data_IF_719402460949
#
_entry.id   IF_719402460949
#
_cell.length_a   1.000
_cell.length_b   1.000
_cell.length_c   1.000
_cell.angle_alpha   90.00
_cell.angle_beta   90.00
_cell.angle_gamma   90.00
#
_symmetry.space_group_name_H-M   'P 1'
#
loop_
_entity.id
_entity.type
_entity.pdbx_description
1 polymer ?
#
# COMPACT_ATOMS: atom_id res chain seq x y z
N UNK A 1 -43.52 -76.30 58.09
CA UNK A 1 -44.17 -76.17 57.04
C UNK A 1 -42.72 -75.29 56.42
N UNK A 2 -42.49 -75.13 55.01
CA UNK A 2 -42.51 -74.50 53.96
C UNK A 2 -40.39 -74.43 54.36
N UNK A 3 -39.75 -74.69 53.39
CA UNK A 3 -39.55 -74.07 52.48
C UNK A 3 -39.00 -72.37 52.26
N UNK A 4 -37.67 -72.03 51.45
CA UNK A 4 -36.87 -71.38 50.67
C UNK A 4 -37.18 -69.93 50.89
N UNK A 5 -35.36 -69.50 50.57
CA UNK A 5 -35.17 -68.60 49.93
C UNK A 5 -35.00 -67.07 50.61
N UNK A 6 -33.25 -66.74 50.54
CA UNK A 6 -33.16 -65.49 50.05
C UNK A 6 -33.12 -64.30 50.58
N UNK A 7 -31.85 -63.52 51.37
CA UNK A 7 -31.12 -62.57 51.54
C UNK A 7 -29.77 -62.39 51.34
N UNK A 8 -29.92 -62.15 49.99
CA UNK A 8 -28.82 -60.47 50.03
C UNK A 8 -27.59 -60.25 50.16
N UNK A 9 -26.72 -60.11 49.35
CA UNK A 9 -25.69 -59.88 49.40
C UNK A 9 -24.47 -59.67 48.32
N UNK A 10 -24.82 -58.97 46.74
CA UNK A 10 -23.63 -58.92 45.78
C UNK A 10 -22.49 -57.95 45.82
N UNK A 11 -21.50 -58.26 45.95
CA UNK A 11 -20.75 -56.98 45.65
C UNK A 11 -20.72 -56.15 45.00
N UNK A 12 -20.39 -54.73 45.89
CA UNK A 12 -19.90 -53.47 45.44
C UNK A 12 -18.67 -53.48 44.38
N UNK A 13 -19.10 -53.52 43.17
CA UNK A 13 -17.56 -52.91 42.33
C UNK A 13 -17.55 -51.47 42.16
N UNK A 14 -16.16 -50.92 43.09
CA UNK A 14 -15.82 -49.32 43.15
C UNK A 14 -15.51 -49.45 41.76
N UNK A 15 -16.38 -48.74 40.61
CA UNK A 15 -15.39 -48.20 39.47
C UNK A 15 -15.14 -46.97 39.45
N UNK A 16 -13.96 -47.00 39.43
CA UNK A 16 -13.34 -45.00 39.82
C UNK A 16 -13.51 -44.64 38.04
N UNK A 17 -14.19 -44.02 37.68
CA UNK A 17 -14.17 -43.22 36.41
C UNK A 17 -13.06 -42.04 37.15
N UNK A 18 -11.80 -42.46 36.38
CA UNK A 18 -10.87 -41.54 35.96
C UNK A 18 -11.15 -40.29 34.96
N UNK A 19 -11.50 -39.76 35.65
CA UNK A 19 -12.16 -38.18 34.55
C UNK A 19 -10.67 -37.57 34.17
N UNK A 20 -9.99 -38.17 32.92
CA UNK A 20 -8.44 -37.92 32.74
C UNK A 20 -9.24 -36.29 31.86
N UNK A 21 -8.69 -35.34 32.70
CA UNK A 21 -9.19 -33.79 32.06
C UNK A 21 -7.45 -34.25 31.31
N UNK A 22 -7.52 -34.54 29.57
CA UNK A 22 -6.82 -33.46 28.54
C UNK A 22 -6.72 -32.53 28.74
N UNK A 23 -5.44 -31.53 29.25
CA UNK A 23 -5.25 -31.08 29.31
C UNK A 23 -5.06 -30.81 27.36
N UNK A 24 -5.32 -30.33 26.13
CA UNK A 24 -4.86 -30.03 25.27
C UNK A 24 -3.70 -29.26 25.55
N UNK A 25 -2.67 -30.23 25.20
CA UNK A 25 -1.23 -29.72 25.25
C UNK A 25 -1.46 -28.24 23.48
N UNK A 26 -1.97 -27.24 23.55
CA UNK A 26 -1.70 -25.99 22.79
C UNK A 26 -0.75 -26.62 22.20
N UNK A 27 -0.88 -26.88 20.26
CA UNK A 27 0.03 -27.23 19.38
C UNK A 27 1.15 -26.43 19.49
N UNK A 28 1.98 -26.74 19.48
CA UNK A 28 3.39 -26.06 19.59
C UNK A 28 4.20 -25.27 18.35
N UNK A 29 2.95 -24.63 17.64
CA UNK A 29 2.88 -24.02 16.33
C UNK A 29 4.08 -21.98 17.15
N UNK A 30 4.82 -22.30 16.30
CA UNK A 30 5.24 -20.47 15.90
C UNK A 30 4.47 -19.02 16.20
N UNK A 31 3.16 -19.57 16.65
CA UNK A 31 2.38 -18.34 16.70
C UNK A 31 3.49 -16.97 16.64
N UNK A 32 2.76 -16.39 15.50
CA UNK A 32 3.00 -14.50 15.64
C UNK A 32 2.32 -13.89 16.75
N UNK A 33 1.04 -14.35 16.90
CA UNK A 33 0.18 -13.51 17.83
C UNK A 33 -0.97 -14.93 17.86
N UNK A 34 -1.26 -14.77 19.34
CA UNK A 34 -2.24 -15.97 19.63
C UNK A 34 -3.90 -15.41 19.58
N UNK A 35 -3.86 -14.29 19.07
CA UNK A 35 -5.35 -13.64 18.82
C UNK A 35 -6.11 -13.24 17.34
N UNK A 36 -5.33 -13.88 16.24
CA UNK A 36 -5.00 -13.64 14.87
C UNK A 36 -5.83 -14.84 14.65
N UNK A 37 -6.00 -15.97 14.89
CA UNK A 37 -6.76 -17.17 14.42
C UNK A 37 -7.99 -17.02 14.48
N UNK A 38 -8.03 -17.35 12.64
CA UNK A 38 -9.54 -16.95 12.41
C UNK A 38 -10.08 -15.12 11.49
N UNK A 39 -8.79 -14.37 11.95
CA UNK A 39 -9.20 -13.50 11.76
C UNK A 39 -9.13 -12.98 9.56
N UNK A 40 -9.72 -12.47 9.01
CA UNK A 40 -9.37 -12.31 7.51
C UNK A 40 -8.67 -12.06 6.87
N UNK A 41 -7.99 -11.03 8.29
CA UNK A 41 -6.47 -10.58 8.06
C UNK A 41 -5.24 -11.14 8.08
N UNK A 42 -5.61 -12.69 8.61
CA UNK A 42 -4.45 -13.50 9.96
C UNK A 42 -3.28 -13.04 8.72
N UNK A 43 -2.89 -14.09 7.11
CA UNK A 43 -2.08 -13.40 6.26
C UNK A 43 -1.69 -12.62 5.97
N UNK A 44 -2.28 -11.26 6.17
CA UNK A 44 -2.10 -10.04 6.28
C UNK A 44 -0.92 -9.23 7.60
N UNK A 45 -1.71 -9.96 8.90
CA UNK A 45 -0.74 -9.58 9.78
C UNK A 45 0.54 -10.19 9.64
N UNK A 46 0.89 -11.57 9.63
CA UNK A 46 1.68 -11.98 9.96
C UNK A 46 2.47 -11.59 8.64
N UNK A 47 2.48 -11.47 7.40
CA UNK A 47 3.17 -11.13 6.36
C UNK A 47 3.48 -9.11 6.88
N UNK A 48 2.94 -8.28 7.43
CA UNK A 48 3.33 -7.05 7.64
C UNK A 48 4.49 -7.31 8.99
N UNK A 49 4.16 -8.14 9.69
CA UNK A 49 4.87 -8.59 10.99
C UNK A 49 6.19 -9.33 10.50
N UNK A 50 6.38 -10.43 9.49
CA UNK A 50 7.98 -10.30 8.91
C UNK A 50 8.35 -9.22 8.50
N UNK A 51 7.26 -8.47 7.67
CA UNK A 51 8.36 -6.99 7.61
C UNK A 51 8.89 -5.94 8.47
N UNK A 52 8.75 -6.35 9.42
CA UNK A 52 8.51 -5.42 11.04
C UNK A 52 7.77 -4.08 11.09
N UNK A 53 6.64 -4.34 10.20
CA UNK A 53 5.51 -3.04 10.29
C UNK A 53 4.66 -3.17 11.75
N UNK A 54 4.14 -4.48 12.34
CA UNK A 54 3.84 -5.04 13.63
C UNK A 54 4.70 -5.18 14.03
N UNK A 55 5.29 -4.94 15.43
CA UNK A 55 6.18 -5.60 16.09
C UNK A 55 5.77 -7.09 17.09
N UNK A 56 6.63 -7.75 17.16
CA UNK A 56 6.26 -9.14 17.83
C UNK A 56 6.38 -9.11 19.60
N UNK A 57 5.33 -9.92 20.30
CA UNK A 57 5.48 -10.36 21.74
C UNK A 57 6.89 -10.69 22.09
N UNK A 58 6.92 -10.01 23.15
CA UNK A 58 8.44 -9.98 23.73
C UNK A 58 9.53 -9.00 23.25
N UNK A 59 9.54 -8.26 22.25
CA UNK A 59 10.25 -7.10 21.99
C UNK A 59 9.53 -6.18 23.06
N UNK A 60 10.82 -5.15 23.65
CA UNK A 60 10.73 -4.00 24.31
C UNK A 60 9.54 -2.96 24.04
N UNK A 61 8.18 -3.18 24.36
CA UNK A 61 7.41 -1.97 24.38
C UNK A 61 6.20 -1.99 23.31
N UNK A 62 6.36 -3.86 22.93
CA UNK A 62 5.55 -4.80 21.99
C UNK A 62 4.08 -4.84 22.33
N UNK A 63 3.24 -5.28 22.04
CA UNK A 63 2.12 -5.83 22.48
C UNK A 63 2.36 -7.14 22.96
N UNK A 64 1.67 -7.76 23.68
CA UNK A 64 1.53 -9.74 23.73
C UNK A 64 0.54 -10.55 22.76
N UNK A 65 -0.16 -9.13 22.30
CA UNK A 65 -1.50 -9.50 21.32
C UNK A 65 -1.56 -8.88 20.33
N UNK A 66 -1.84 -8.90 19.29
CA UNK A 66 -2.23 -7.81 18.63
C UNK A 66 -3.70 -6.88 18.34
N UNK A 67 -4.83 -7.75 19.10
CA UNK A 67 -5.77 -7.01 19.07
C UNK A 67 -6.65 -6.68 17.80
N UNK A 68 -7.47 -7.92 17.11
CA UNK A 68 -7.37 -7.43 15.63
C UNK A 68 -8.82 -6.77 15.83
N UNK A 69 -9.89 -6.61 16.56
CA UNK A 69 -11.12 -6.05 17.21
C UNK A 69 -10.83 -4.51 17.50
N UNK A 70 -9.71 -4.03 18.13
CA UNK A 70 -9.20 -2.97 18.74
C UNK A 70 -9.42 -1.98 17.46
N UNK A 71 -9.97 -0.23 17.63
CA UNK A 71 -9.52 0.85 16.98
C UNK A 71 -8.53 0.74 16.66
N UNK A 72 -8.27 1.88 15.76
CA UNK A 72 -7.18 2.74 14.79
C UNK A 72 -7.49 4.23 15.35
N UNK A 73 -6.12 4.68 15.97
CA UNK A 73 -5.93 6.34 15.83
C UNK A 73 -5.60 6.92 14.41
N UNK A 74 -5.89 7.82 14.69
CA UNK A 74 -5.17 8.95 12.90
C UNK A 74 -3.81 8.83 12.85
N UNK A 75 -3.20 8.96 14.47
CA UNK A 75 -1.58 9.17 14.28
C UNK A 75 -0.86 7.36 14.13
N UNK A 76 -2.18 6.14 14.57
CA UNK A 76 -1.28 5.48 14.39
C UNK A 76 -1.23 5.08 12.97
N UNK A 77 -2.27 5.40 12.41
CA UNK A 77 -2.66 4.57 10.93
C UNK A 77 -1.32 5.44 10.47
N UNK A 78 -1.17 6.52 10.41
CA UNK A 78 -0.97 7.66 9.81
C UNK A 78 1.27 6.90 9.69
N UNK A 79 1.36 7.00 10.58
CA UNK A 79 2.85 6.02 11.22
C UNK A 79 2.97 5.05 10.35
N UNK A 80 1.70 3.81 10.62
CA UNK A 80 2.26 2.91 10.16
C UNK A 80 2.24 3.15 8.16
N UNK A 81 0.91 3.64 7.90
CA UNK A 81 0.85 3.99 6.27
C UNK A 81 2.33 4.34 5.47
N UNK A 82 2.89 5.46 6.35
CA UNK A 82 4.54 5.69 6.05
C UNK A 82 5.45 4.98 6.18
N UNK A 83 5.38 3.89 6.75
CA UNK A 83 6.19 3.12 7.13
C UNK A 83 6.04 1.79 6.02
N UNK A 84 5.24 1.84 5.58
CA UNK A 84 4.34 0.32 4.58
C UNK A 84 5.12 1.44 3.47
N UNK A 85 4.88 2.38 2.78
CA UNK A 85 5.14 3.16 2.13
C UNK A 85 6.44 3.15 1.80
N UNK A 86 7.14 3.37 2.90
CA UNK A 86 8.58 3.41 3.01
C UNK A 86 9.44 5.15 2.63
N UNK A 87 8.77 6.04 2.88
CA UNK A 87 9.04 7.45 2.74
C UNK A 87 9.94 7.49 3.77
N UNK A 88 10.93 8.23 2.85
CA UNK A 88 12.07 8.49 3.99
C UNK A 88 11.55 9.83 4.57
N UNK A 89 11.58 10.44 6.22
CA UNK A 89 11.03 11.30 7.12
C UNK A 89 12.03 12.20 7.11
N UNK A 90 13.16 12.08 7.20
CA UNK A 90 14.25 12.24 8.01
C UNK A 90 14.28 14.10 7.21
N UNK A 91 14.69 14.51 7.55
CA UNK A 91 14.41 16.74 7.88
C UNK A 91 12.93 17.02 7.42
N UNK A 92 12.16 16.17 7.12
CA UNK A 92 10.16 16.81 7.01
C UNK A 92 10.06 17.29 8.41
N UNK A 93 9.94 18.73 8.21
CA UNK A 93 9.47 19.52 9.16
C UNK A 93 8.18 19.37 9.27
N UNK A 94 7.75 19.30 10.64
CA UNK A 94 6.11 19.24 10.45
C UNK A 94 5.42 20.64 10.83
N UNK A 95 4.12 20.47 9.85
CA UNK A 95 3.24 21.69 10.21
C UNK A 95 3.29 22.17 11.51
N UNK A 96 2.74 23.14 11.38
CA UNK A 96 2.25 23.69 13.11
C UNK A 96 0.81 23.83 13.04
N UNK A 97 0.42 22.88 13.76
CA UNK A 97 -0.31 22.21 14.35
C UNK A 97 -1.20 23.05 15.62
N UNK A 98 -2.18 23.38 16.04
CA UNK A 98 -2.27 23.62 16.99
C UNK A 98 -2.04 22.94 18.11
N UNK A 99 -2.51 21.21 17.75
CA UNK A 99 -2.33 20.29 18.32
C UNK A 99 -0.98 19.43 18.31
N UNK A 100 -0.07 20.31 17.53
CA UNK A 100 1.47 19.29 17.31
C UNK A 100 1.81 18.71 18.55
N UNK A 101 2.05 19.30 20.11
CA UNK A 101 2.02 18.97 21.14
C UNK A 101 1.45 17.13 21.40
N UNK A 102 0.61 17.50 21.14
CA UNK A 102 -0.52 16.04 20.87
C UNK A 102 0.25 14.48 20.41
N UNK A 103 1.21 14.81 19.58
CA UNK A 103 1.23 13.90 18.30
C UNK A 103 2.83 13.48 19.31
N UNK A 104 2.80 11.98 19.25
CA UNK A 104 3.95 11.53 20.14
C UNK A 104 5.54 11.93 19.00
N UNK A 105 6.39 12.05 19.88
CA UNK A 105 7.69 12.47 19.29
C UNK A 105 8.03 11.09 18.03
N UNK A 106 7.50 9.85 18.12
CA UNK A 106 8.24 9.12 17.19
C UNK A 106 7.59 9.17 15.97
N UNK A 107 6.04 9.76 16.13
CA UNK A 107 5.26 9.72 15.11
C UNK A 107 4.90 11.11 14.60
N UNK A 108 6.11 12.43 14.43
CA UNK A 108 5.72 13.52 14.25
C UNK A 108 6.42 13.34 12.89
N UNK A 109 7.31 12.87 12.23
CA UNK A 109 7.89 12.48 11.42
C UNK A 109 7.04 11.99 10.07
N UNK A 110 5.99 11.02 10.57
CA UNK A 110 5.20 10.09 9.32
C UNK A 110 4.00 11.04 9.65
N UNK A 111 3.86 11.53 10.37
CA UNK A 111 2.39 12.98 10.27
C UNK A 111 2.90 14.06 9.74
N UNK A 112 3.91 14.52 9.31
CA UNK A 112 4.73 15.48 8.53
C UNK A 112 4.63 14.64 7.16
N UNK A 113 5.26 13.75 6.80
CA UNK A 113 5.38 13.43 5.76
C UNK A 113 4.14 12.88 5.13
N UNK A 114 3.10 12.26 5.82
CA UNK A 114 2.12 12.06 5.48
C UNK A 114 0.65 13.08 4.52
N UNK A 115 0.97 14.41 5.26
CA UNK A 115 0.65 15.54 5.30
C UNK A 115 1.36 16.10 4.11
N UNK A 116 2.18 15.59 3.68
CA UNK A 116 2.82 16.55 2.26
C UNK A 116 3.00 15.36 1.20
N UNK A 117 1.96 14.19 1.43
CA UNK A 117 2.50 13.01 0.87
C UNK A 117 1.94 13.06 -0.44
N UNK A 118 2.62 12.96 -2.07
CA UNK A 118 1.85 13.62 -3.25
C UNK A 118 1.37 11.86 -3.70
N UNK A 119 0.64 12.61 -4.63
CA UNK A 119 -0.37 11.26 -5.60
C UNK A 119 -0.53 11.67 -6.60
N UNK A 120 -0.40 11.21 -7.94
CA UNK A 120 -1.00 11.18 -9.43
C UNK A 120 -1.58 10.41 -9.71
N UNK A 121 -3.17 11.09 -10.15
CA UNK A 121 -4.29 9.81 -10.77
C UNK A 121 -4.82 10.39 -11.94
N UNK A 122 -5.15 9.88 -13.07
CA UNK A 122 -4.35 8.35 -13.24
C UNK A 122 -2.86 8.98 -13.60
N UNK A 123 -2.14 8.15 -13.75
CA UNK A 123 -0.43 8.43 -14.01
C UNK A 123 -0.16 8.95 -15.08
N UNK A 124 -1.24 8.29 -16.26
CA UNK A 124 -1.06 8.55 -18.02
C UNK A 124 -2.30 9.15 -18.45
N UNK A 125 -2.34 10.52 -18.92
CA UNK A 125 -3.28 10.82 -20.12
C UNK A 125 -2.68 10.84 -21.52
N UNK A 126 -3.69 10.08 -22.52
CA UNK A 126 -3.17 10.33 -23.80
C UNK A 126 -4.49 11.07 -24.30
N UNK A 127 -4.08 11.74 -25.77
CA UNK A 127 -5.20 12.58 -26.44
C UNK A 127 -4.60 12.04 -27.69
N UNK A 128 -5.20 11.28 -28.53
CA UNK A 128 -5.67 11.43 -30.25
C UNK A 128 -6.28 12.39 -30.80
N UNK A 129 -5.17 12.97 -31.68
CA UNK A 129 -5.60 14.06 -32.91
C UNK A 129 -5.03 14.01 -33.97
N UNK A 130 -5.81 13.94 -34.76
CA UNK A 130 -5.68 12.81 -36.24
C UNK A 130 -4.46 12.55 -36.44
N UNK A 131 -3.26 12.20 -37.11
CA UNK A 131 -1.93 11.27 -36.85
C UNK A 131 -1.49 11.03 -35.91
N UNK A 132 -1.94 11.89 -34.78
CA UNK A 132 -0.72 12.12 -33.40
C UNK A 132 -1.69 11.47 -32.37
N UNK A 133 -0.42 10.86 -31.54
CA UNK A 133 -0.89 10.35 -30.31
C UNK A 133 -0.44 11.54 -29.04
N UNK A 134 -0.78 12.14 -28.23
CA UNK A 134 0.09 12.80 -27.27
C UNK A 134 0.12 12.06 -25.94
N UNK A 135 1.20 12.07 -25.32
CA UNK A 135 1.35 11.48 -23.98
C UNK A 135 1.57 12.69 -23.32
N UNK A 136 0.74 12.55 -21.76
CA UNK A 136 1.34 12.68 -20.41
C UNK A 136 1.31 12.08 -19.42
N UNK A 137 2.64 12.05 -19.17
CA UNK A 137 2.96 10.72 -17.68
C UNK A 137 3.65 11.20 -16.63
N UNK A 138 3.58 10.52 -15.90
CA UNK A 138 4.40 11.16 -14.22
C UNK A 138 5.24 9.42 -14.70
N UNK A 139 6.33 9.52 -13.64
CA UNK A 139 7.42 8.06 -13.89
C UNK A 139 6.41 7.21 -12.56
N UNK A 140 6.12 7.30 -11.42
CA UNK A 140 5.32 7.11 -10.25
C UNK A 140 4.13 7.41 -10.07
N UNK A 141 3.28 6.73 -9.22
CA UNK A 141 1.59 7.11 -8.58
C UNK A 141 2.17 8.15 -7.01
N UNK A 142 3.06 7.81 -6.34
CA UNK A 142 3.04 8.12 -4.97
C UNK A 142 4.60 9.24 -4.97
N UNK A 143 4.49 9.94 -4.65
CA UNK A 143 5.84 11.04 -3.79
C UNK A 143 5.68 11.25 -2.76
N UNK A 144 6.88 11.27 -2.21
CA UNK A 144 7.38 11.84 -1.09
C UNK A 144 7.46 13.44 -1.13
N UNK A 145 7.61 13.84 0.26
CA UNK A 145 7.66 15.68 0.28
C UNK A 145 8.69 16.21 -0.91
N UNK A 146 10.16 15.36 -0.61
CA UNK A 146 11.29 15.52 -1.08
C UNK A 146 11.38 14.86 -2.62
N UNK A 147 10.55 14.30 -3.21
CA UNK A 147 10.69 13.51 -4.79
C UNK A 147 10.60 14.62 -5.65
N UNK A 148 11.35 14.30 -6.81
CA UNK A 148 10.71 14.90 -7.67
C UNK A 148 10.01 14.35 -8.30
N UNK A 149 9.02 14.97 -9.04
CA UNK A 149 7.60 14.91 -10.51
C UNK A 149 8.71 15.01 -11.44
N UNK A 150 8.69 13.39 -11.90
CA UNK A 150 8.93 13.56 -13.69
C UNK A 150 7.90 13.51 -14.15
N UNK A 151 7.77 14.34 -14.88
CA UNK A 151 6.87 14.83 -15.80
C UNK A 151 7.62 14.88 -17.26
N UNK A 152 6.69 13.91 -18.16
CA UNK A 152 7.23 12.99 -19.69
C UNK A 152 5.79 13.63 -20.55
N UNK A 153 6.07 14.65 -21.96
CA UNK A 153 5.61 14.80 -22.53
C UNK A 153 5.76 14.13 -23.82
N UNK A 154 5.18 12.97 -24.07
CA UNK A 154 5.79 12.10 -25.66
C UNK A 154 4.55 12.29 -27.06
N UNK A 155 4.90 12.85 -28.20
CA UNK A 155 4.05 12.96 -29.55
C UNK A 155 4.48 11.84 -30.17
N UNK A 156 3.45 10.51 -30.44
CA UNK A 156 4.14 10.04 -31.42
C UNK A 156 3.16 10.20 -32.57
N UNK A 157 3.87 10.39 -34.03
CA UNK A 157 3.08 10.13 -35.13
C UNK A 157 2.84 8.61 -35.83
N UNK A 158 1.68 8.74 -35.45
CA UNK A 158 0.98 7.50 -35.77
C UNK A 158 0.36 6.55 -37.46
N UNK A 159 0.66 7.88 -38.31
CA UNK A 159 0.62 7.73 -39.74
C UNK A 159 2.13 7.38 -40.56
N UNK A 160 1.70 7.16 -41.62
CA UNK A 160 3.02 6.21 -42.54
C UNK A 160 3.65 7.57 -43.00
N UNK A 161 3.57 8.54 -42.64
CA UNK A 161 4.18 10.10 -43.49
C UNK A 161 4.93 10.97 -42.37
N UNK A 162 5.99 11.76 -42.79
CA UNK A 162 6.54 12.53 -42.02
C UNK A 162 5.25 13.99 -42.18
N UNK A 163 5.54 14.44 -40.45
CA UNK A 163 4.80 15.19 -40.18
C UNK A 163 5.58 16.45 -39.95
N UNK A 164 4.99 17.83 -40.32
CA UNK A 164 5.89 19.04 -40.11
C UNK A 164 5.14 19.65 -39.29
N UNK A 165 6.00 20.69 -37.96
CA UNK A 165 5.36 21.47 -37.05
C UNK A 165 6.08 22.85 -37.15
N UNK A 166 5.69 23.96 -37.37
CA UNK A 166 6.00 25.26 -37.16
C UNK A 166 5.86 25.80 -35.65
N UNK A 167 6.95 26.54 -35.30
CA UNK A 167 7.22 27.14 -33.76
C UNK A 167 7.65 28.45 -34.32
N UNK A 168 7.47 29.61 -33.55
CA UNK A 168 7.42 30.51 -33.22
C UNK A 168 9.26 30.88 -33.16
N UNK A 169 10.08 30.02 -31.72
CA UNK A 169 10.92 30.26 -31.92
C UNK A 169 11.24 28.27 -31.21
N UNK A 170 12.80 28.32 -30.48
CA UNK A 170 12.97 26.96 -29.82
C UNK A 170 12.17 26.37 -28.71
N UNK A 171 11.26 27.08 -28.43
CA UNK A 171 10.26 26.45 -27.44
C UNK A 171 9.36 25.85 -27.88
N UNK A 172 10.10 24.57 -28.09
CA UNK A 172 9.12 23.34 -28.89
C UNK A 172 7.81 22.69 -27.82
N UNK A 173 8.33 22.95 -26.35
CA UNK A 173 7.52 22.64 -25.31
C UNK A 173 6.98 23.67 -24.81
N UNK A 174 6.35 22.92 -23.58
CA UNK A 174 6.56 23.71 -21.68
C UNK A 174 5.67 22.77 -20.86
N UNK A 175 6.47 22.65 -20.02
CA UNK A 175 5.74 21.91 -18.71
C UNK A 175 5.04 23.56 -17.32
N UNK A 176 3.68 23.64 -17.23
CA UNK A 176 3.21 24.43 -16.27
C UNK A 176 2.57 23.35 -15.61
N UNK A 177 2.72 24.26 -13.55
CA UNK A 177 1.98 23.63 -13.02
C UNK A 177 0.93 24.73 -12.27
N UNK A 178 -0.28 24.71 -12.13
CA UNK A 178 -1.04 25.53 -11.49
C UNK A 178 -1.89 24.91 -10.52
N UNK A 179 -2.07 25.95 -9.56
CA UNK A 179 -3.12 25.56 -8.07
C UNK A 179 -4.18 25.22 -8.71
N UNK A 180 -5.29 24.73 -7.87
CA UNK A 180 -6.67 24.30 -8.23
C UNK A 180 -7.57 25.82 -8.52
N UNK A 181 -7.26 26.96 -7.97
CA UNK A 181 -7.91 28.19 -8.01
C UNK A 181 -6.88 28.56 -9.56
N UNK A 182 -6.32 28.27 -10.35
CA UNK A 182 -5.88 28.46 -11.54
C UNK A 182 -4.29 28.95 -11.40
N UNK A 183 -4.00 29.65 -10.39
CA UNK A 183 -2.37 30.46 -10.06
C UNK A 183 -1.69 29.42 -10.73
N UNK A 184 -0.38 30.43 -11.30
CA UNK A 184 0.58 29.52 -11.91
C UNK A 184 1.76 29.58 -10.63
N UNK A 185 1.98 28.11 -10.34
CA UNK A 185 2.89 27.71 -9.23
C UNK A 185 4.54 27.39 -10.04
N UNK A 186 4.64 27.03 -11.12
CA UNK A 186 5.73 26.71 -11.47
C UNK A 186 5.72 26.48 -13.37
N UNK A 187 6.46 27.12 -13.80
CA UNK A 187 6.53 27.13 -15.11
C UNK A 187 8.00 27.01 -15.84
N UNK A 188 8.07 25.82 -16.45
CA UNK A 188 9.55 25.14 -17.31
C UNK A 188 9.94 26.62 -18.17
N UNK A 189 9.09 27.09 -18.67
CA UNK A 189 10.29 28.26 -19.62
C UNK A 189 10.47 29.19 -18.98
N UNK A 190 10.00 29.58 -17.48
CA UNK A 190 10.21 30.77 -17.07
C UNK A 190 11.73 30.79 -17.00
N UNK A 191 12.56 32.46 -17.23
CA UNK A 191 13.72 32.88 -17.14
C UNK A 191 14.56 31.81 -18.28
N UNK A 192 13.84 31.36 -18.90
CA UNK A 192 14.80 30.62 -20.97
C UNK A 192 14.64 31.54 -21.89
N UNK A 193 15.80 31.59 -22.17
CA UNK A 193 16.16 32.36 -23.79
C UNK A 193 15.51 31.29 -24.98
N UNK A 194 14.54 31.77 -25.80
CA UNK A 194 14.41 30.62 -27.52
C UNK A 194 14.78 31.36 -28.22
N UNK A 195 15.33 31.05 -29.27
CA UNK A 195 16.16 31.25 -30.41
C UNK A 195 15.06 31.53 -31.26
N UNK A 196 14.85 32.28 -32.50
CA UNK A 196 13.61 32.41 -33.73
C UNK A 196 13.85 30.87 -34.48
N UNK A 197 13.00 30.31 -34.79
CA UNK A 197 13.09 29.30 -35.71
C UNK A 197 12.24 29.47 -37.17
N UNK A 198 13.55 29.34 -37.57
CA UNK A 198 13.03 29.45 -39.70
C UNK A 198 13.25 28.37 -40.43
N UNK A 199 12.87 27.06 -39.99
CA UNK A 199 12.29 25.82 -40.72
C UNK A 199 11.24 24.95 -39.58
N UNK A 200 10.57 24.78 -40.01
CA UNK A 200 9.75 23.49 -39.15
C UNK A 200 10.38 22.28 -39.30
N UNK A 201 9.47 21.73 -37.67
CA UNK A 201 10.70 20.52 -37.28
C UNK A 201 9.93 19.50 -37.60
N UNK A 202 10.71 18.18 -37.82
CA UNK A 202 9.65 17.14 -38.78
C UNK A 202 9.84 16.26 -37.63
N UNK A 203 8.94 15.46 -38.08
CA UNK A 203 8.40 14.15 -37.04
C UNK A 203 8.15 12.85 -37.82
N UNK A 204 9.31 12.20 -38.26
CA UNK A 204 9.26 10.77 -39.17
C UNK A 204 7.84 10.11 -38.49
N UNK A 205 7.58 9.21 -39.68
CA UNK A 205 6.62 8.27 -39.69
C UNK A 205 6.91 7.06 -38.62
N UNK A 206 6.25 7.17 -37.99
CA UNK A 206 6.06 6.18 -36.65
C UNK A 206 7.17 6.18 -35.29
N UNK A 207 7.67 7.72 -35.44
CA UNK A 207 8.61 8.42 -34.75
C UNK A 207 8.41 9.31 -33.79
N UNK A 208 8.86 9.06 -32.52
CA UNK A 208 7.75 10.31 -31.42
C UNK A 208 8.92 11.42 -30.75
N UNK A 209 8.62 12.29 -30.36
CA UNK A 209 9.42 13.38 -29.84
C UNK A 209 8.98 13.48 -28.50
N UNK A 210 10.03 13.31 -26.96
CA UNK A 210 9.84 12.45 -26.13
C UNK A 210 10.76 14.43 -25.15
N UNK A 211 10.20 14.49 -23.70
CA UNK A 211 10.61 15.78 -23.22
C UNK A 211 10.17 15.34 -21.87
N UNK A 212 11.05 15.39 -20.81
CA UNK A 212 10.80 15.56 -19.53
C UNK A 212 11.32 16.40 -19.01
N UNK A 213 10.70 16.90 -17.86
CA UNK A 213 11.16 17.56 -16.85
C UNK A 213 10.92 17.08 -14.74
N UNK A 214 11.75 17.72 -14.53
CA UNK A 214 11.80 17.43 -12.75
C UNK A 214 11.06 18.74 -12.07
N UNK A 215 10.03 18.28 -11.20
CA UNK A 215 9.24 19.44 -10.63
C UNK A 215 9.77 18.88 -8.95
N UNK A 216 10.43 19.82 -8.28
CA UNK A 216 10.77 19.85 -7.01
C UNK A 216 9.44 20.01 -5.76
N UNK A 217 8.15 19.75 -6.83
CA UNK A 217 7.29 20.32 -5.61
C UNK A 217 7.14 21.96 -4.62
N UNK A 218 8.31 22.86 -5.76
CA UNK A 218 8.27 23.91 -4.93
C UNK A 218 7.49 25.52 -5.99
N UNK A 219 7.15 26.25 -5.44
CA UNK A 219 6.48 27.25 -6.14
C UNK A 219 7.89 28.24 -6.69
N UNK A 220 7.63 29.23 -7.75
CA UNK A 220 8.57 29.93 -8.17
C UNK A 220 9.29 30.97 -6.75
N UNK A 221 8.98 30.83 -5.88
CA UNK A 221 9.94 31.62 -5.08
C UNK A 221 11.13 30.54 -4.23
N UNK A 222 10.84 29.33 -4.88
CA UNK A 222 11.56 27.53 -4.03
C UNK A 222 11.11 27.27 -2.76
N UNK A 223 9.78 27.96 -2.60
CA UNK A 223 9.51 27.58 -1.06
C UNK A 223 8.18 26.18 -1.17
N UNK A 224 8.11 25.00 -0.70
CA UNK A 224 7.36 24.09 -0.99
C UNK A 224 5.84 24.20 -0.58
N UNK A 225 5.19 23.76 -1.71
CA UNK A 225 3.74 23.68 -2.13
C UNK A 225 2.84 23.42 -1.34
N UNK A 226 1.91 24.14 -1.07
CA UNK A 226 0.52 23.94 0.03
C UNK A 226 0.21 22.25 -0.14
N UNK A 227 -0.46 21.24 0.78
CA UNK A 227 -1.67 20.61 0.64
C UNK A 227 -2.72 20.67 0.41
N UNK A 228 -2.64 20.01 -1.40
CA UNK A 228 -3.85 20.81 -2.18
C UNK A 228 -3.74 20.17 -3.59
N UNK A 229 -4.61 20.34 -4.32
CA UNK A 229 -4.73 19.92 -5.82
C UNK A 229 -4.21 20.94 -6.67
N UNK A 230 -3.16 19.90 -7.73
CA UNK A 230 -2.80 20.74 -8.64
C UNK A 230 -2.54 20.15 -10.05
N UNK A 231 -2.92 21.24 -11.55
CA UNK A 231 -2.42 20.73 -12.22
C UNK A 231 -1.55 20.58 -12.81
N UNK A 232 -1.04 19.75 -13.45
CA UNK A 232 0.23 19.60 -14.64
C UNK A 232 -0.05 19.80 -15.79
N UNK A 233 0.62 20.38 -16.46
CA UNK A 233 0.00 20.67 -18.06
C UNK A 233 1.29 20.58 -18.79
N UNK A 234 1.41 19.72 -19.75
CA UNK A 234 2.23 19.52 -20.99
C UNK A 234 1.86 19.79 -21.97
N UNK A 235 2.65 21.15 -22.58
CA UNK A 235 2.17 21.82 -23.68
C UNK A 235 3.01 21.33 -24.94
N UNK A 236 2.49 21.06 -26.41
CA UNK A 236 3.03 21.19 -27.36
C UNK A 236 2.76 22.62 -28.17
N UNK A 237 3.84 23.42 -28.15
CA UNK A 237 3.94 25.23 -28.25
C UNK A 237 3.70 25.30 -29.40
N UNK A 238 3.63 24.30 -30.78
CA UNK A 238 2.89 24.79 -31.80
C UNK A 238 2.66 26.13 -32.41
N UNK A 239 3.04 26.60 -33.94
CA UNK A 239 2.03 27.66 -33.84
C UNK A 239 1.13 27.98 -34.54
N UNK A 240 0.47 26.82 -34.75
CA UNK A 240 -0.39 26.89 -35.38
C UNK A 240 -1.43 25.25 -34.23
N UNK A 241 -2.30 25.66 -34.17
CA UNK A 241 -3.18 24.71 -32.76
C UNK A 241 -2.42 24.20 -31.64
N UNK A 242 -1.31 24.79 -30.62
CA UNK A 242 -1.03 24.27 -29.74
C UNK A 242 -1.64 23.46 -28.77
N UNK A 243 -1.24 22.58 -28.27
CA UNK A 243 -1.96 21.10 -27.85
C UNK A 243 -1.22 21.04 -26.67
N UNK A 244 -2.18 21.01 -25.35
CA UNK A 244 -2.14 21.07 -23.94
C UNK A 244 -2.86 19.26 -23.47
N UNK A 245 -2.09 18.93 -22.86
CA UNK A 245 -2.83 18.02 -21.65
C UNK A 245 -2.51 17.80 -20.38
N UNK A 246 -3.69 17.26 -19.56
CA UNK A 246 -3.29 17.94 -18.30
C UNK A 246 -3.50 16.49 -17.06
N UNK A 247 -3.04 16.52 -16.14
CA UNK A 247 -2.24 15.40 -14.99
C UNK A 247 -2.84 16.08 -13.62
N UNK A 248 -3.10 15.33 -12.92
CA UNK A 248 -3.42 16.10 -11.65
C UNK A 248 -2.51 15.12 -10.29
N UNK A 249 -2.07 16.51 -9.51
CA UNK A 249 -0.97 15.94 -8.22
C UNK A 249 -1.83 16.44 -7.63
N UNK A 250 -2.00 15.71 -6.06
CA UNK A 250 -2.95 15.64 -4.85
C UNK A 250 -1.51 15.70 -4.16
N UNK A 251 -1.35 16.88 -3.39
CA UNK A 251 -0.60 16.43 -2.27
C UNK A 251 -1.34 16.80 -1.25
N UNK A 252 -1.21 15.96 0.56
CA UNK A 252 -1.56 15.50 1.15
C UNK A 252 -2.73 14.69 1.05
N UNK A 253 -1.86 13.13 1.16
CA UNK A 253 -3.02 12.09 1.35
C UNK A 253 -3.99 12.17 2.53
N UNK A 254 -3.61 12.42 3.88
CA UNK A 254 -4.46 12.97 5.16
C UNK A 254 -3.51 14.37 5.47
N UNK A 255 -4.45 15.43 5.19
CA UNK A 255 -3.85 16.76 5.41
C UNK A 255 -4.57 17.09 6.93
N UNK A 256 -4.55 18.43 7.09
CA UNK A 256 -4.72 18.59 8.52
C UNK A 256 -6.51 19.00 8.20
N UNK A 257 -7.19 19.05 9.87
CA UNK A 257 -8.36 19.09 9.33
C UNK A 257 -8.04 20.87 9.33
N UNK A 258 -9.67 21.68 9.01
CA UNK A 258 -9.89 22.72 8.58
C UNK A 258 -9.63 23.77 9.86
N UNK A 259 -9.68 23.64 10.99
CA UNK A 259 -9.10 24.04 12.18
C UNK A 259 -7.46 24.08 12.60
N UNK A 260 -7.27 23.75 11.65
CA UNK A 260 -5.39 23.39 11.88
C UNK A 260 -4.87 22.64 12.78
N UNK A 261 -5.81 21.39 13.50
CA UNK A 261 -5.23 20.18 13.91
C UNK A 261 -5.35 19.41 13.08
N UNK A 262 -4.42 18.38 13.25
CA UNK A 262 -4.24 16.44 13.08
C UNK A 262 -4.90 15.96 13.94
N UNK A 263 -5.61 16.24 14.73
CA UNK A 263 -6.20 15.25 15.86
C UNK A 263 -5.40 13.66 16.51
N UNK A 264 -4.42 13.64 16.62
CA UNK A 264 -3.56 12.57 16.42
C UNK A 264 -4.21 10.97 17.39
N UNK A 265 -5.42 10.99 18.41
CA UNK A 265 -5.71 10.52 19.48
C UNK A 265 -6.77 9.91 18.72
N UNK A 266 -7.79 10.70 17.82
CA UNK A 266 -9.17 10.61 17.12
C UNK A 266 -9.26 9.00 16.71
N UNK A 267 -10.27 8.24 16.43
CA UNK A 267 -10.06 7.14 15.84
C UNK A 267 -10.72 7.32 14.51
N UNK A 268 -9.78 6.37 13.06
CA UNK A 268 -10.69 6.18 11.91
C UNK A 268 -11.68 5.75 11.68
N UNK A 269 -12.63 6.42 10.94
CA UNK A 269 -13.45 5.70 10.66
C UNK A 269 -13.20 5.05 8.99
N UNK A 270 -14.11 3.53 8.56
CA UNK A 270 -13.72 2.51 7.23
C UNK A 270 -13.68 4.11 6.55
N UNK A 271 -14.16 4.95 6.52
CA UNK A 271 -14.21 5.91 5.30
C UNK A 271 -12.71 6.24 4.86
N UNK A 272 -12.46 7.14 6.28
CA UNK A 272 -10.95 7.31 6.38
C UNK A 272 -9.43 6.78 5.83
N UNK A 273 -10.03 5.32 6.57
CA UNK A 273 -9.60 4.31 5.95
C UNK A 273 -9.07 3.77 4.69
N UNK A 274 -10.09 3.49 4.23
CA UNK A 274 -10.12 3.38 2.63
C UNK A 274 -9.56 4.20 1.80
N UNK A 275 -9.95 5.60 2.07
CA UNK A 275 -9.91 6.95 1.04
C UNK A 275 -8.13 7.12 1.04
N UNK A 276 -7.62 7.36 2.54
CA UNK A 276 -6.60 7.72 2.77
C UNK A 276 -5.27 6.66 2.40
N UNK A 277 -5.85 5.12 2.37
CA UNK A 277 -4.92 3.85 1.80
C UNK A 277 -5.03 3.87 -0.01
N UNK A 278 -6.41 4.46 -0.38
CA UNK A 278 -6.38 4.36 -2.13
C UNK A 278 -5.74 5.20 -2.57
N UNK A 279 -6.25 6.57 -1.81
CA UNK A 279 -5.30 7.93 -2.39
C UNK A 279 -3.45 7.88 -2.50
N UNK A 280 -3.26 7.03 -1.40
CA UNK A 280 -1.42 6.38 -1.30
C UNK A 280 -0.98 5.66 -1.92
N UNK A 281 -1.73 4.89 -2.47
CA UNK A 281 -1.68 3.97 -4.12
C UNK A 281 -1.73 4.59 -5.09
N UNK A 282 -2.19 5.88 -5.76
CA UNK A 282 -2.44 6.35 -6.13
C UNK A 282 -4.13 6.68 -7.55
N UNK A 283 -5.25 6.56 -6.16
CA UNK A 283 -6.33 6.17 -6.62
C UNK A 283 -7.39 7.61 -6.34
N UNK A 284 -6.61 8.42 -5.87
CA UNK A 284 -7.53 9.53 -5.26
C UNK A 284 -8.48 10.02 -5.78
N UNK A 285 -8.18 10.30 -7.73
CA UNK A 285 -9.32 10.58 -8.47
C UNK A 285 -9.95 9.47 -9.58
N UNK A 286 -10.06 8.46 -8.92
CA UNK A 286 -11.09 7.12 -9.25
C UNK A 286 -12.35 7.96 -9.67
N UNK A 287 -12.62 7.49 -11.22
CA UNK A 287 -13.92 8.41 -11.85
C UNK A 287 -15.22 7.36 -10.90
N UNK A 288 -16.13 8.23 -10.58
CA UNK A 288 -17.37 7.73 -10.34
C UNK A 288 -17.82 6.63 -11.04
N UNK A 289 -18.25 5.46 -9.68
CA UNK A 289 -18.86 4.15 -10.70
C UNK A 289 -19.84 3.41 -9.45
N UNK A 290 -20.40 2.65 -9.81
CA UNK A 290 -21.33 2.23 -8.95
C UNK A 290 -20.70 1.55 -7.75
N UNK A 291 -21.36 1.35 -6.77
CA UNK A 291 -21.07 1.35 -5.41
C UNK A 291 -21.68 0.34 -5.09
N UNK A 292 -21.29 -1.07 -5.20
CA UNK A 292 -21.34 -2.70 -4.99
C UNK A 292 -22.22 -3.42 -3.61
N UNK A 293 -22.40 -2.00 -2.93
CA UNK A 293 -22.46 -1.90 -1.50
C UNK A 293 -24.23 -1.84 -1.35
N UNK A 294 -24.52 -1.94 0.20
CA UNK A 294 -26.38 -1.70 0.51
C UNK A 294 -26.63 -0.24 0.92
N UNK A 295 -26.04 0.42 1.44
CA UNK A 295 -25.57 1.73 2.25
C UNK A 295 -25.13 2.63 1.18
N UNK A 296 -24.86 2.56 -0.16
CA UNK A 296 -23.75 3.34 -1.11
C UNK A 296 -24.22 4.94 -0.51
N UNK A 297 -25.62 4.92 -0.09
CA UNK A 297 -26.21 6.65 0.13
C UNK A 297 -25.87 7.24 1.16
N UNK A 298 -24.69 6.36 2.38
CA UNK A 298 -24.46 6.70 3.32
C UNK A 298 -23.02 7.22 2.94
N UNK A 299 -22.80 6.88 1.83
CA UNK A 299 -21.26 7.51 1.52
C UNK A 299 -20.88 8.79 1.09
N UNK A 300 -20.36 9.77 1.02
CA UNK A 300 -20.54 11.25 0.59
C UNK A 300 -20.04 11.06 -0.82
N UNK A 301 -20.75 11.96 -1.48
CA UNK A 301 -20.90 11.59 -3.26
C UNK A 301 -19.55 12.01 -3.47
N UNK A 302 -18.70 12.77 -3.17
CA UNK A 302 -17.34 13.30 -3.37
C UNK A 302 -16.04 11.77 -3.41
N UNK A 303 -16.70 11.16 -2.18
CA UNK A 303 -16.14 9.77 -1.98
C UNK A 303 -16.21 8.45 -2.67
N UNK A 304 -17.46 8.27 -3.61
CA UNK A 304 -17.60 7.43 -3.95
C UNK A 304 -17.26 6.75 -5.02
N UNK A 305 -16.44 7.38 -5.80
CA UNK A 305 -15.49 6.93 -6.74
C UNK A 305 -14.38 6.30 -6.38
N UNK A 306 -13.57 6.75 -5.12
CA UNK A 306 -12.39 6.53 -4.12
C UNK A 306 -12.44 5.23 -3.43
N UNK A 307 -14.02 4.86 -3.18
CA UNK A 307 -14.31 4.22 -2.57
C UNK A 307 -14.62 2.65 -2.88
N UNK A 308 -15.22 2.80 -4.38
CA UNK A 308 -15.48 1.88 -5.04
C UNK A 308 -13.90 1.00 -5.76
N UNK A 309 -13.37 2.26 -6.12
CA UNK A 309 -11.63 1.93 -6.16
C UNK A 309 -11.01 0.60 -5.04
N UNK A 310 -10.93 1.29 -3.38
CA UNK A 310 -10.58 0.90 -2.35
C UNK A 310 -11.68 -0.65 -2.16
N UNK A 311 -12.77 -0.87 -2.98
CA UNK A 311 -13.31 -1.96 -2.64
C UNK A 311 -13.01 -3.19 -3.34
N UNK A 312 -12.57 -2.78 -4.84
CA UNK A 312 -12.63 -3.32 -6.13
C UNK A 312 -10.90 -3.62 -6.04
N UNK A 313 -10.02 -2.99 -5.32
CA UNK A 313 -9.11 -3.36 -4.60
C UNK A 313 -8.56 -4.35 -3.52
N UNK A 314 -9.91 -4.32 -2.62
CA UNK A 314 -9.84 -5.07 -1.26
C UNK A 314 -9.18 -4.84 -0.61
N UNK A 315 -8.88 -3.13 -0.40
CA UNK A 315 -8.29 -2.20 0.41
C UNK A 315 -9.16 -2.60 2.12
N UNK A 316 -10.18 -2.50 2.03
CA UNK A 316 -11.61 -3.26 2.44
C UNK A 316 -12.97 -3.87 1.92
N UNK A 317 -13.02 -4.84 2.69
CA UNK A 317 -14.14 -5.60 2.29
C UNK A 317 -15.95 -5.05 2.95
N UNK A 318 -16.55 -5.27 2.02
CA UNK A 318 -18.11 -4.92 2.67
C UNK A 318 -18.12 -5.99 4.00
N UNK A 319 -19.15 -5.48 4.85
CA UNK A 319 -19.32 -6.77 5.95
C UNK A 319 -21.08 -6.86 6.11
N UNK A 320 -21.67 -7.91 6.87
CA UNK A 320 -22.83 -7.96 7.01
C UNK A 320 -23.41 -8.70 5.54
N UNK A 321 -24.84 -7.75 5.36
CA UNK A 321 -25.07 -7.82 4.34
C UNK A 321 -24.94 -6.84 3.16
N UNK A 322 -23.36 -6.96 2.66
CA UNK A 322 -22.63 -5.79 1.81
C UNK A 322 -22.83 -4.81 2.14
N UNK A 323 -22.85 -4.32 3.64
CA UNK A 323 -22.20 -2.55 4.27
C UNK A 323 -21.04 -2.40 3.73
N UNK A 324 -20.73 -0.88 3.60
CA UNK A 324 -19.85 -0.66 3.54
C UNK A 324 -18.91 -0.02 5.28
N UNK A 325 -20.31 0.75 5.85
CA UNK A 325 -20.34 1.19 7.25
C UNK A 325 -19.35 2.35 7.42
N UNK A 326 -19.67 3.29 6.38
CA UNK A 326 -18.66 4.53 6.68
C UNK A 326 -17.93 5.48 7.90
N UNK A 327 -19.02 5.47 8.71
CA UNK A 327 -19.04 5.91 9.99
C UNK A 327 -18.55 4.75 10.84
N UNK A 328 -18.50 3.93 11.05
CA UNK A 328 -17.95 3.06 11.78
C UNK A 328 -16.42 2.89 11.97
N UNK A 329 -15.65 2.45 12.97
CA UNK A 329 -14.60 2.83 13.53
C UNK A 329 -13.52 1.87 13.17
N UNK A 330 -12.59 2.14 12.42
CA UNK A 330 -11.68 0.91 11.64
C UNK A 330 -11.24 -0.10 12.74
N UNK A 331 -11.08 -1.17 12.04
CA UNK A 331 -10.30 -2.11 13.24
C UNK A 331 -8.96 -2.34 12.99
N UNK A 332 -8.17 -2.32 13.49
CA UNK A 332 -7.09 -3.39 13.17
C UNK A 332 -6.63 -4.13 12.28
N UNK A 333 -7.72 -5.30 12.33
CA UNK A 333 -7.67 -6.55 11.18
C UNK A 333 -8.03 -5.45 9.90
N UNK A 334 -9.06 -4.75 9.97
CA UNK A 334 -9.11 -3.60 8.28
C UNK A 334 -7.98 -2.72 8.07
N UNK A 335 -6.89 -2.29 9.15
CA UNK A 335 -5.89 -1.66 8.71
C UNK A 335 -4.93 -2.22 7.98
N UNK A 336 -4.56 -3.60 8.81
CA UNK A 336 -3.69 -4.47 8.30
C UNK A 336 -4.27 -5.17 7.05
N UNK A 337 -5.14 -5.35 6.73
CA UNK A 337 -5.89 -5.56 5.26
C UNK A 337 -5.64 -4.81 3.90
N UNK A 338 -6.12 -3.14 4.19
CA UNK A 338 -5.54 -2.30 3.59
C UNK A 338 -3.51 -1.83 3.71
N UNK A 339 -2.92 -2.17 4.30
CA UNK A 339 -1.81 -1.93 4.41
C UNK A 339 -1.13 -2.92 3.02
N UNK A 340 -1.64 -4.49 3.80
CA UNK A 340 -0.82 -5.70 3.11
C UNK A 340 -1.71 -5.26 1.47
N UNK A 341 -2.97 -5.04 1.31
CA UNK A 341 -3.24 -4.70 -0.13
C UNK A 341 -2.35 -3.42 -0.70
N UNK A 342 -1.63 -2.33 -0.19
CA UNK A 342 -0.78 -1.08 -0.34
C UNK A 342 0.68 -1.51 -0.74
N UNK A 343 1.07 -2.70 0.49
CA UNK A 343 2.56 -3.61 0.37
C UNK A 343 2.40 -4.36 -1.36
N UNK A 344 1.08 -5.20 -1.48
CA UNK A 344 1.15 -5.67 -2.71
C UNK A 344 1.29 -4.83 -3.65
N UNK A 345 0.26 -3.54 -3.59
CA UNK A 345 0.25 -2.74 -4.78
C UNK A 345 1.52 -2.01 -5.20
N UNK A 346 2.39 -1.47 -3.95
CA UNK A 346 3.64 -0.61 -4.71
C UNK A 346 4.55 -2.15 -4.44
N UNK A 347 4.44 -3.34 -4.64
CA UNK A 347 5.96 -4.27 -4.80
C UNK A 347 6.99 -4.06 -3.72
N UNK A 348 6.48 -3.81 -2.94
CA UNK A 348 6.80 -3.36 -1.36
C UNK A 348 7.75 -4.73 -0.86
N UNK A 349 6.71 -6.07 -1.21
CA UNK A 349 6.78 -7.54 -0.15
C UNK A 349 8.34 -7.80 -1.29
N UNK A 350 9.65 -8.22 -0.82
CA UNK A 350 10.46 -8.91 -1.53
C UNK A 350 10.21 -10.14 -1.02
N UNK A 351 9.67 -10.94 -1.77
CA UNK A 351 9.27 -12.71 -1.34
C UNK A 351 10.60 -13.14 -2.45
N UNK A 352 11.64 -14.19 -1.26
CA UNK A 352 12.26 -15.19 -1.89
C UNK A 352 11.53 -15.98 -2.33
N UNK A 353 12.37 -16.92 -3.66
CA UNK A 353 11.26 -17.91 -4.36
C UNK A 353 12.79 -19.06 -4.35
N UNK A 354 11.98 -20.18 -4.57
CA UNK A 354 13.11 -21.30 -4.89
C UNK A 354 12.13 -23.14 -4.22
N UNK A 355 12.67 -24.08 -4.38
CA UNK A 355 12.20 -25.06 -4.39
C UNK A 355 12.88 -26.03 -2.92
N UNK A 356 12.18 -26.51 -1.68
CA UNK A 356 12.83 -26.70 -1.13
C UNK A 356 13.97 -28.25 -1.49
N UNK A 357 14.85 -28.11 -1.03
CA UNK A 357 15.81 -29.24 -1.16
C UNK A 357 16.03 -30.49 0.00
N UNK A 358 16.09 -30.35 0.87
CA UNK A 358 16.38 -31.19 1.81
C UNK A 358 15.16 -30.65 3.10
N UNK A 359 15.23 -31.97 3.97
CA UNK A 359 14.21 -31.76 5.07
C UNK A 359 14.78 -30.68 5.95
N UNK A 360 14.07 -30.00 6.87
CA UNK A 360 13.72 -29.15 8.25
C UNK A 360 15.30 -29.82 9.40
N UNK A 361 16.05 -29.15 9.08
CA UNK A 361 17.38 -29.60 10.12
C UNK A 361 17.73 -28.40 10.88
N UNK A 362 18.48 -29.20 11.97
CA UNK A 362 18.89 -27.81 12.59
C UNK A 362 18.35 -27.22 14.49
N UNK A 363 18.95 -26.46 14.90
CA UNK A 363 18.36 -25.74 16.12
C UNK A 363 19.40 -24.37 16.13
N UNK A 364 18.56 -22.92 15.59
CA UNK A 364 17.35 -22.71 15.15
C UNK A 364 17.23 -23.44 13.64
N UNK A 365 15.61 -24.04 13.40
CA UNK A 365 15.85 -25.01 12.16
C UNK A 365 16.01 -23.95 10.87
N UNK A 366 16.42 -24.88 9.47
CA UNK A 366 16.89 -24.33 8.78
C UNK A 366 16.45 -25.42 7.24
N UNK A 367 15.90 -24.08 6.28
CA UNK A 367 15.76 -24.53 4.88
C UNK A 367 16.77 -24.47 4.42
N UNK A 368 17.03 -25.50 2.96
CA UNK A 368 17.64 -25.09 1.91
C UNK A 368 16.75 -25.10 0.58
N UNK A 369 16.92 -24.40 0.31
CA UNK A 369 16.83 -23.83 -1.22
C UNK A 369 17.59 -23.80 -2.51
N UNK A 370 17.17 -24.56 -3.23
CA UNK A 370 17.71 -24.20 -4.71
C UNK A 370 17.07 -22.86 -5.49
N UNK A 371 17.42 -22.15 -5.97
CA UNK A 371 16.83 -20.72 -6.79
C UNK A 371 16.67 -21.04 -8.15
N UNK A 372 16.52 -20.28 -9.06
CA UNK A 372 15.95 -20.43 -10.45
C UNK A 372 17.22 -20.50 -10.96
N UNK A 373 18.38 -19.89 -10.74
CA UNK A 373 19.64 -20.02 -11.08
C UNK A 373 20.25 -21.05 -10.91
N UNK A 374 20.22 -22.50 -10.16
CA UNK A 374 20.44 -23.81 -9.31
C UNK A 374 21.13 -23.88 -8.37
N UNK A 375 21.21 -22.52 -7.53
CA UNK A 375 22.26 -21.69 -6.65
C UNK A 375 21.45 -22.75 -5.34
N UNK A 376 21.84 -23.48 -4.63
CA UNK A 376 22.00 -23.64 -3.07
C UNK A 376 21.70 -22.65 -2.33
N UNK A 377 20.80 -22.38 -1.63
CA UNK A 377 20.97 -20.95 -0.42
C UNK A 377 20.59 -22.44 0.74
N UNK A 378 20.71 -21.72 2.07
CA UNK A 378 20.22 -22.14 3.13
C UNK A 378 20.55 -20.81 4.16
N UNK A 379 18.68 -21.09 4.38
CA UNK A 379 17.86 -19.90 5.83
C UNK A 379 17.70 -20.71 6.82
N UNK A 380 17.95 -19.98 7.87
CA UNK A 380 17.22 -19.89 9.57
C UNK A 380 15.88 -19.62 9.16
N UNK A 381 15.48 -20.05 9.93
CA UNK A 381 13.73 -20.01 10.26
C UNK A 381 13.93 -19.40 11.80
N UNK A 382 13.13 -17.89 11.85
CA UNK A 382 12.79 -17.12 12.63
C UNK A 382 11.92 -18.07 13.86
N UNK A 383 12.35 -17.63 15.15
CA UNK A 383 11.16 -18.32 16.47
C UNK A 383 10.22 -18.42 16.33
N UNK A 384 9.59 -17.25 15.77
CA UNK A 384 8.22 -17.05 15.07
C UNK A 384 8.22 -16.33 14.08
N UNK A 385 7.09 -17.77 13.46
CA UNK A 385 6.90 -17.91 11.73
C UNK A 385 5.30 -18.24 11.26
N UNK A 386 5.05 -17.49 10.83
CA UNK A 386 4.08 -18.60 10.02
C UNK A 386 4.02 -19.45 8.58
N UNK A 387 3.58 -20.45 8.49
CA UNK A 387 4.08 -21.49 7.29
C UNK A 387 2.43 -21.67 6.82
N UNK A 388 2.45 -21.52 5.46
CA UNK A 388 1.11 -22.07 4.59
C UNK A 388 1.96 -23.72 3.62
N UNK A 389 1.43 -24.25 3.48
CA UNK A 389 1.37 -25.38 2.64
C UNK A 389 -0.25 -25.41 1.88
N UNK A 390 -0.19 -25.53 0.31
CA UNK A 390 -1.65 -25.78 -0.57
C UNK A 390 -2.55 -24.66 0.05
N UNK A 391 -2.02 -23.53 0.33
CA UNK A 391 -2.94 -22.41 1.33
C UNK A 391 -3.95 -22.80 2.18
N UNK A 392 -2.95 -23.80 3.21
CA UNK A 392 -3.78 -24.12 4.47
C UNK A 392 -2.77 -23.75 5.55
N UNK A 393 -3.19 -23.11 6.89
CA UNK A 393 -2.15 -23.36 7.80
C UNK A 393 -1.10 -24.89 8.28
N UNK A 394 -0.22 -24.62 8.02
CA UNK A 394 0.51 -25.52 8.87
C UNK A 394 2.17 -25.58 9.45
N UNK A 395 2.68 -26.47 9.95
CA UNK A 395 3.72 -26.30 10.77
C UNK A 395 4.95 -26.85 9.70
N UNK A 396 6.14 -25.80 9.77
CA UNK A 396 7.24 -26.22 9.17
C UNK A 396 7.49 -27.70 8.86
N UNK A 397 7.43 -28.51 9.82
CA UNK A 397 7.50 -30.01 9.77
C UNK A 397 6.48 -30.88 8.77
N UNK A 398 5.85 -29.38 7.81
CA UNK A 398 4.38 -30.26 7.30
C UNK A 398 5.12 -30.18 6.20
N UNK A 399 6.67 -29.23 5.44
CA UNK A 399 6.89 -29.06 4.22
C UNK A 399 7.83 -30.07 3.88
N UNK A 400 7.65 -30.49 2.54
CA UNK A 400 8.27 -31.55 1.97
C UNK A 400 9.55 -31.25 0.82
N UNK A 401 10.29 -32.05 1.04
CA UNK A 401 11.67 -31.61 -0.48
C UNK A 401 10.82 -31.91 -1.41
N UNK A 402 10.18 -30.49 -2.56
CA UNK A 402 10.13 -30.55 -3.66
C UNK A 402 8.99 -29.81 -3.39
N UNK A 403 8.69 -29.06 -2.47
CA UNK A 403 7.34 -28.05 -2.56
C UNK A 403 8.33 -26.94 -3.17
N UNK A 404 7.37 -25.93 -3.84
CA UNK A 404 8.06 -24.34 -4.56
C UNK A 404 7.81 -23.34 -2.98
N UNK A 405 8.66 -23.01 -2.57
CA UNK A 405 8.44 -22.13 -1.42
C UNK A 405 8.73 -20.49 -2.15
N UNK A 406 7.89 -19.67 -1.08
CA UNK A 406 7.75 -18.38 -1.71
C UNK A 406 7.74 -17.83 -0.16
N UNK A 407 8.91 -17.26 -0.17
CA UNK A 407 9.06 -16.95 2.03
C UNK A 407 9.47 -15.49 2.12
N UNK A 408 9.41 -14.55 2.77
CA UNK A 408 9.49 -13.50 3.84
C UNK A 408 10.60 -13.75 4.74
N UNK A 409 12.35 -13.02 4.54
CA UNK A 409 12.55 -12.79 5.77
C UNK A 409 12.15 -11.54 6.60
N UNK A 410 12.90 -11.22 7.80
CA UNK A 410 13.10 -9.88 8.87
C UNK A 410 14.14 -8.65 8.14
N UNK A 411 13.61 -8.32 7.51
CA UNK A 411 14.69 -7.13 6.77
C UNK A 411 15.62 -7.67 5.56
N UNK A 412 16.36 -7.36 5.15
CA UNK A 412 17.68 -7.83 4.27
C UNK A 412 18.42 -9.29 4.24
N UNK A 413 18.70 -9.55 5.34
CA UNK A 413 19.83 -10.16 5.77
C UNK A 413 19.33 -11.31 6.73
N UNK A 414 17.72 -11.05 7.38
CA UNK A 414 17.36 -11.91 8.59
C UNK A 414 16.98 -13.28 8.12
N UNK A 415 16.42 -13.92 9.40
CA UNK A 415 15.82 -15.31 9.38
C UNK A 415 14.65 -14.98 8.28
N UNK A 416 14.32 -16.14 8.10
CA UNK A 416 13.04 -16.78 7.43
C UNK A 416 11.76 -16.51 8.81
N UNK A 417 10.20 -15.64 8.54
CA UNK A 417 9.86 -15.26 8.92
C UNK A 417 8.09 -15.90 8.40
N UNK A 418 7.96 -16.04 7.34
CA UNK A 418 7.27 -16.23 6.81
C UNK A 418 7.41 -17.01 5.61
N UNK A 419 6.32 -18.04 5.09
CA UNK A 419 6.65 -19.48 4.20
C UNK A 419 5.12 -19.86 3.49
N UNK A 420 5.32 -19.27 2.49
CA UNK A 420 3.65 -20.17 1.18
C UNK A 420 4.88 -21.59 1.10
N UNK A 421 3.84 -22.64 0.69
CA UNK A 421 4.46 -23.68 -0.20
C UNK A 421 3.56 -24.16 -0.76
N UNK A 422 3.73 -24.36 -2.00
CA UNK A 422 3.19 -25.23 -2.83
C UNK A 422 3.59 -26.84 -2.90
N UNK A 423 2.95 -27.80 -3.03
CA UNK A 423 3.51 -28.85 -3.11
C UNK A 423 2.25 -30.05 -3.34
N UNK A 424 2.92 -31.16 -3.96
CA UNK A 424 2.03 -32.59 -4.29
C UNK A 424 1.15 -33.06 -2.91
#
# INVERSE_FOLDING_TARGET
MMNLFARTGWGARALMLAVALMLAAAPAWAEIFIDIQGTPAQRAIERLTAKGLFPLPGVRGAPDKFNPTGTVTRADFAFLLVQAIGVDTAGIVLPKFKDAADIPQVQQGAVAAITSLGSVSPQKVELKRGGLTYTLATNKAVYGPSDFVVITLTILNTTAKDLKFEHVNSQLYDFIVRSAEGQEIAKWSLGRAFLPMEAPLTLTAGKKFEWNTQWKQLDQSDDPVDPGRYEIIGVHTTKANPTSLSLFFNKGVMPALSDNTFRPKQEMTRLDLATVTARSIGLADAAPSSLNVTDADSIPATARGTVAAALEKGIVAPVGNREFRPNQKATRSELAQALDVLMTTLNRYSFNRGMLKDPITGNPPQISIEDERKALRVFRVARSHAVYRNDRLAELRDLRPGDSLRFLTRGDVGDVAYIEATGR
#
